data_IF_778295585555
#
_entry.id   IF_778295585555
#
_cell.length_a   1.000
_cell.length_b   1.000
_cell.length_c   1.000
_cell.angle_alpha   90.00
_cell.angle_beta   90.00
_cell.angle_gamma   90.00
#
_symmetry.space_group_name_H-M   'P 1'
#
loop_
_entity.id
_entity.type
_entity.pdbx_description
1 polymer ?
#
# COMPACT_ATOMS: atom_id res chain seq x y z
N UNK A 1 41.71 67.08 5.81
CA UNK A 1 40.34 66.72 5.78
C UNK A 1 39.97 65.11 6.29
N UNK A 2 40.43 65.48 7.88
CA UNK A 2 39.64 64.97 8.77
C UNK A 2 38.62 63.64 8.78
N UNK A 3 38.71 62.56 9.52
CA UNK A 3 39.07 62.02 10.80
C UNK A 3 38.81 60.85 10.69
N UNK A 4 39.67 59.99 11.36
CA UNK A 4 39.26 59.00 12.04
C UNK A 4 39.03 58.86 13.48
N UNK A 5 38.04 58.99 14.05
CA UNK A 5 37.18 58.22 15.24
C UNK A 5 36.08 58.04 15.45
N UNK A 6 35.38 57.23 16.39
CA UNK A 6 34.88 56.71 17.03
C UNK A 6 34.11 55.18 17.16
N UNK A 7 34.92 54.49 17.60
CA UNK A 7 33.99 53.63 19.04
C UNK A 7 32.62 52.73 18.78
N UNK A 8 32.75 51.81 19.19
CA UNK A 8 33.16 50.54 19.91
C UNK A 8 32.76 49.16 19.71
N UNK A 9 32.94 48.11 20.26
CA UNK A 9 31.76 46.76 19.73
C UNK A 9 31.50 46.67 21.14
N UNK A 10 30.61 46.14 21.41
CA UNK A 10 29.47 45.62 22.76
C UNK A 10 29.45 43.93 22.48
N UNK A 11 30.68 44.16 23.89
CA UNK A 11 31.05 42.01 24.71
C UNK A 11 29.51 41.25 24.66
N UNK A 12 30.32 40.33 24.16
CA UNK A 12 29.03 39.07 24.56
C UNK A 12 29.69 38.27 25.43
N UNK A 13 29.35 38.21 26.85
CA UNK A 13 29.43 37.57 28.29
C UNK A 13 29.51 35.84 27.80
N UNK A 14 30.57 35.07 27.90
CA UNK A 14 30.97 33.91 28.60
C UNK A 14 30.05 33.38 29.69
N UNK A 15 29.36 32.00 29.87
CA UNK A 15 28.66 30.95 30.90
C UNK A 15 27.65 30.27 30.35
N UNK A 16 27.62 29.18 30.72
CA UNK A 16 28.19 28.44 31.89
C UNK A 16 27.93 26.88 31.58
N UNK A 17 28.57 25.79 32.53
CA UNK A 17 28.88 24.40 32.40
C UNK A 17 27.78 23.39 32.35
N UNK A 18 27.07 22.27 31.98
CA UNK A 18 26.00 21.66 31.37
C UNK A 18 25.23 21.04 32.38
N UNK A 19 23.89 21.14 33.19
CA UNK A 19 23.21 20.46 33.75
C UNK A 19 22.22 19.29 33.51
N UNK A 20 22.62 18.39 34.08
CA UNK A 20 21.71 17.18 33.97
C UNK A 20 20.29 17.21 34.02
N UNK A 21 19.49 15.74 33.66
CA UNK A 21 17.86 16.03 33.55
C UNK A 21 17.13 16.46 32.88
N UNK A 22 16.17 16.64 31.60
CA UNK A 22 15.39 15.60 31.90
C UNK A 22 15.04 14.43 31.22
N UNK A 23 14.74 13.34 31.46
CA UNK A 23 14.38 11.94 30.75
C UNK A 23 13.20 12.60 29.38
N UNK A 24 13.41 13.01 28.49
CA UNK A 24 12.70 12.43 27.38
C UNK A 24 12.31 10.96 26.99
N UNK A 25 11.05 10.59 27.75
CA UNK A 25 11.11 9.40 27.44
C UNK A 25 9.92 9.69 25.86
N UNK A 26 11.43 9.24 25.05
CA UNK A 26 10.70 8.62 23.48
C UNK A 26 9.79 8.05 23.90
N UNK A 27 8.31 7.85 23.57
CA UNK A 27 7.54 7.10 23.39
C UNK A 27 8.01 6.19 22.30
N UNK A 28 8.74 5.06 22.69
CA UNK A 28 8.34 3.31 22.07
C UNK A 28 6.88 3.62 21.91
N UNK A 29 6.64 3.92 20.29
CA UNK A 29 5.23 3.14 19.84
C UNK A 29 6.36 1.98 19.71
N UNK A 30 5.70 1.13 19.91
CA UNK A 30 6.16 -0.68 20.18
C UNK A 30 4.44 -0.60 18.65
N UNK A 31 5.26 -0.52 17.83
CA UNK A 31 4.40 -0.70 16.66
C UNK A 31 4.04 -1.91 16.73
N UNK A 32 2.88 -2.52 17.14
CA UNK A 32 2.02 -3.65 16.35
C UNK A 32 1.94 -3.00 14.51
N UNK A 33 2.83 -2.66 14.08
CA UNK A 33 3.07 -2.64 12.50
C UNK A 33 2.60 -3.69 11.58
N UNK A 34 0.91 -3.91 12.05
CA UNK A 34 0.03 -4.72 10.94
C UNK A 34 -0.19 -4.08 10.03
N UNK A 35 0.50 -3.23 9.74
CA UNK A 35 0.14 -2.04 8.43
C UNK A 35 -1.38 -2.02 8.28
N UNK A 36 -1.65 -1.72 9.14
CA UNK A 36 -3.30 -0.89 9.38
C UNK A 36 -4.64 -2.58 9.06
N UNK A 37 -4.10 -3.54 9.58
CA UNK A 37 -5.12 -4.48 8.93
C UNK A 37 -5.98 -5.01 10.18
N UNK A 38 -5.89 -4.70 11.07
CA UNK A 38 -6.69 -4.50 12.46
C UNK A 38 -7.59 -3.83 11.88
N UNK A 39 -7.63 -1.96 11.97
CA UNK A 39 -8.09 -1.24 11.74
C UNK A 39 -8.91 -1.28 10.74
N UNK A 40 -8.94 -2.05 9.70
CA UNK A 40 -9.59 -2.50 8.66
C UNK A 40 -10.71 -3.70 8.95
N UNK A 41 -9.69 -4.32 9.69
CA UNK A 41 -10.87 -5.46 10.26
C UNK A 41 -11.93 -4.77 10.71
N UNK A 42 -11.71 -3.81 11.88
CA UNK A 42 -12.64 -3.33 12.40
C UNK A 42 -13.61 -2.58 11.41
N UNK A 43 -13.33 -1.77 10.88
CA UNK A 43 -14.09 -0.96 9.60
C UNK A 43 -14.84 -2.35 9.15
N UNK A 44 -14.52 -3.21 8.51
CA UNK A 44 -15.17 -4.67 7.79
C UNK A 44 -16.53 -4.91 8.86
N UNK A 45 -15.96 -5.44 9.99
CA UNK A 45 -16.76 -5.70 11.27
C UNK A 45 -17.98 -4.57 10.73
N UNK A 46 -17.47 -3.40 11.17
CA UNK A 46 -18.65 -2.16 11.30
C UNK A 46 -20.04 -2.39 10.28
N UNK A 47 -19.07 -2.34 8.91
CA UNK A 47 -20.13 -2.26 7.69
C UNK A 47 -20.82 -3.35 7.68
N UNK A 48 -20.17 -4.39 7.88
CA UNK A 48 -21.12 -5.95 7.62
C UNK A 48 -22.07 -6.57 8.98
N UNK A 49 -21.49 -5.31 10.45
CA UNK A 49 -22.82 -5.37 11.12
C UNK A 49 -23.90 -4.69 10.84
N UNK A 50 -23.38 -3.43 9.89
CA UNK A 50 -24.97 -2.74 9.51
C UNK A 50 -26.02 -3.12 8.68
N UNK A 51 -25.73 -4.55 8.12
CA UNK A 51 -26.71 -4.99 6.89
C UNK A 51 -26.94 -3.91 5.66
N UNK A 52 -25.66 -4.12 5.30
CA UNK A 52 -26.13 -2.57 3.87
C UNK A 52 -26.91 -3.21 3.41
N UNK A 53 -27.32 -4.42 2.78
CA UNK A 53 -28.19 -5.21 1.85
C UNK A 53 -29.70 -5.15 2.46
N UNK A 54 -29.72 -4.83 3.53
CA UNK A 54 -31.35 -5.10 4.31
C UNK A 54 -31.38 -3.82 4.18
N UNK A 55 -31.54 -2.81 4.33
CA UNK A 55 -31.79 -1.55 4.19
C UNK A 55 -33.29 -1.63 3.62
N UNK A 56 -34.34 -0.68 4.31
CA UNK A 56 -35.39 -0.63 3.28
C UNK A 56 -35.55 0.44 2.35
N UNK A 57 -34.62 1.13 1.88
CA UNK A 57 -33.97 1.94 0.90
C UNK A 57 -32.66 2.23 1.06
N UNK A 58 -31.56 1.62 -0.18
CA UNK A 58 -31.04 1.85 -0.25
C UNK A 58 -30.58 2.53 -1.51
N UNK A 59 -29.58 3.62 -1.06
CA UNK A 59 -28.86 4.44 -1.53
C UNK A 59 -27.36 4.65 -1.88
N UNK A 60 -26.59 3.66 -3.17
CA UNK A 60 -25.68 3.13 -3.02
C UNK A 60 -24.74 4.68 -3.75
N UNK A 61 -25.46 5.52 -4.41
CA UNK A 61 -24.65 6.68 -4.69
C UNK A 61 -24.47 7.83 -3.94
N UNK A 62 -25.73 7.66 -3.05
CA UNK A 62 -24.89 8.72 -1.85
C UNK A 62 -23.66 7.98 -0.72
N UNK A 63 -23.57 7.01 -1.11
CA UNK A 63 -21.92 6.72 -0.31
C UNK A 63 -20.74 6.90 -0.84
N UNK A 64 -20.78 7.57 -2.30
CA UNK A 64 -20.02 7.54 -3.50
C UNK A 64 -18.96 8.87 -2.86
N UNK A 65 -17.64 8.73 -2.91
CA UNK A 65 -16.79 9.39 -2.47
C UNK A 65 -15.77 10.02 -3.73
N UNK A 66 -15.43 10.65 -4.71
CA UNK A 66 -14.07 10.81 -5.47
C UNK A 66 -13.55 11.42 -4.89
N UNK A 67 -13.11 11.86 -3.62
CA UNK A 67 -11.86 12.28 -2.71
C UNK A 67 -11.68 11.29 -2.35
N UNK A 68 -12.18 10.13 -2.09
CA UNK A 68 -11.10 9.07 -1.59
C UNK A 68 -11.02 7.57 -2.74
N UNK A 69 -10.79 7.55 -3.72
CA UNK A 69 -10.02 6.98 -4.73
C UNK A 69 -8.56 6.91 -4.23
N UNK A 70 -8.11 5.74 -4.47
CA UNK A 70 -7.24 5.18 -3.98
C UNK A 70 -5.56 5.69 -5.16
N UNK A 71 -4.59 6.19 -4.25
CA UNK A 71 -3.50 6.43 -5.04
C UNK A 71 -3.00 5.30 -5.70
N UNK A 72 -2.36 4.64 -4.94
CA UNK A 72 -1.97 3.22 -5.85
C UNK A 72 -2.86 1.91 -5.75
N UNK A 73 -2.85 1.18 -6.87
CA UNK A 73 -3.57 -0.29 -6.88
C UNK A 73 -2.84 -1.00 -7.72
N UNK A 74 -2.81 -2.16 -7.45
CA UNK A 74 -2.12 -3.33 -8.79
C UNK A 74 -2.81 -3.78 -9.85
N UNK A 75 -2.46 -2.96 -10.91
CA UNK A 75 -2.75 -2.72 -12.37
C UNK A 75 -3.02 -3.93 -12.97
N UNK A 76 -1.63 -4.40 -12.89
CA UNK A 76 -1.46 -6.09 -13.44
C UNK A 76 -0.53 -6.80 -12.30
N UNK A 77 -0.86 -8.12 -12.75
CA UNK A 77 0.14 -9.04 -12.11
C UNK A 77 0.34 -10.46 -12.47
N UNK A 78 1.35 -10.87 -12.31
CA UNK A 78 2.32 -11.82 -12.48
C UNK A 78 2.49 -13.22 -11.78
N UNK A 79 1.69 -14.24 -11.67
CA UNK A 79 2.26 -15.77 -10.62
C UNK A 79 3.25 -16.25 -11.19
N UNK A 80 4.84 -16.44 -10.71
CA UNK A 80 5.63 -17.15 -11.64
C UNK A 80 6.81 -17.35 -10.09
N UNK A 81 5.75 -18.01 -8.95
CA UNK A 81 6.29 -18.45 -7.75
C UNK A 81 6.69 -19.34 -7.47
N UNK A 82 6.66 -20.51 -8.43
CA UNK A 82 7.11 -21.31 -8.71
C UNK A 82 8.30 -21.71 -8.57
N UNK A 83 9.23 -20.56 -9.16
CA UNK A 83 10.31 -20.13 -9.69
C UNK A 83 11.00 -18.70 -8.91
N UNK A 84 10.48 -18.11 -8.83
CA UNK A 84 11.16 -16.26 -8.96
C UNK A 84 10.12 -15.56 -8.11
N UNK A 85 9.17 -15.71 -7.74
CA UNK A 85 7.97 -14.75 -6.81
C UNK A 85 6.88 -14.30 -7.54
N UNK A 86 6.02 -12.80 -7.16
CA UNK A 86 4.51 -12.42 -7.96
C UNK A 86 5.48 -11.13 -8.93
N UNK A 87 5.69 -10.87 -9.59
CA UNK A 87 5.33 -9.21 -11.05
C UNK A 87 3.88 -8.76 -10.70
N UNK A 88 4.56 -7.39 -10.19
CA UNK A 88 3.41 -6.54 -10.30
C UNK A 88 3.09 -5.45 -10.91
N UNK A 89 2.38 -4.52 -11.53
CA UNK A 89 2.82 -3.29 -11.94
C UNK A 89 1.33 -2.42 -11.05
N UNK A 90 1.71 -1.00 -10.65
CA UNK A 90 0.68 -0.22 -9.85
C UNK A 90 0.53 0.70 -11.01
N UNK A 91 -0.68 1.58 -11.00
CA UNK A 91 -1.80 1.83 -11.46
C UNK A 91 -0.94 3.21 -12.46
N UNK A 92 0.33 3.82 -11.09
CA UNK A 92 1.51 4.85 -11.99
C UNK A 92 2.12 4.35 -13.03
N UNK A 93 2.24 3.18 -12.78
CA UNK A 93 3.14 2.31 -14.19
C UNK A 93 3.98 2.01 -13.88
N UNK A 94 4.63 1.92 -12.60
CA UNK A 94 6.31 1.22 -11.55
C UNK A 94 5.79 -0.14 -11.99
N UNK A 95 6.78 -0.90 -11.84
CA UNK A 95 6.74 -2.10 -11.58
C UNK A 95 7.42 -2.19 -10.44
N UNK A 96 6.93 -4.08 -9.94
CA UNK A 96 7.80 -4.52 -8.56
C UNK A 96 7.84 -5.97 -8.15
N UNK A 97 8.48 -6.74 -8.12
CA UNK A 97 8.71 -8.02 -7.61
C UNK A 97 8.91 -8.54 -6.33
N UNK A 98 7.91 -9.29 -5.83
CA UNK A 98 7.92 -9.86 -4.32
C UNK A 98 8.86 -10.92 -4.63
N UNK A 99 9.90 -11.32 -4.33
CA UNK A 99 10.56 -12.58 -4.65
C UNK A 99 10.26 -13.72 -3.22
N UNK A 100 10.58 -14.77 -3.74
CA UNK A 100 10.39 -16.17 -2.75
C UNK A 100 11.19 -15.66 -1.62
N UNK A 101 12.46 -15.45 -1.97
CA UNK A 101 13.07 -14.87 -0.97
C UNK A 101 13.04 -13.61 0.23
N UNK A 102 11.46 -13.15 -0.25
CA UNK A 102 10.90 -12.13 0.99
C UNK A 102 11.74 -11.05 0.72
N UNK A 103 12.47 -10.56 -0.69
CA UNK A 103 13.08 -9.54 -0.69
C UNK A 103 11.98 -8.57 -1.95
N UNK A 104 12.28 -7.48 -2.20
CA UNK A 104 11.39 -6.95 -3.11
C UNK A 104 12.50 -5.64 -3.93
N UNK A 105 12.25 -5.72 -5.46
CA UNK A 105 12.70 -5.30 -6.33
C UNK A 105 11.47 -4.25 -6.76
N UNK A 106 11.69 -3.18 -7.05
CA UNK A 106 10.92 -1.83 -7.81
C UNK A 106 11.25 -0.90 -8.52
N UNK A 107 10.91 -0.92 -9.70
CA UNK A 107 11.14 0.11 -10.64
C UNK A 107 10.09 1.04 -10.56
N UNK A 108 10.92 2.35 -10.40
CA UNK A 108 9.79 3.39 -10.82
C UNK A 108 8.98 3.63 -12.33
N UNK A 109 8.06 4.65 -12.28
CA UNK A 109 8.06 4.76 -13.88
C UNK A 109 8.70 5.47 -14.67
N UNK A 110 9.72 6.12 -14.20
CA UNK A 110 11.01 6.83 -15.07
C UNK A 110 11.99 5.53 -15.82
N UNK A 111 11.64 4.00 -15.40
CA UNK A 111 12.36 3.45 -16.23
C UNK A 111 13.54 3.05 -15.38
N UNK A 112 13.95 3.66 -14.45
CA UNK A 112 15.37 3.46 -14.07
C UNK A 112 15.97 3.65 -12.76
N UNK A 113 14.80 4.70 -11.59
CA UNK A 113 15.21 4.74 -10.70
C UNK A 113 14.76 2.82 -10.06
N UNK A 114 15.39 2.29 -8.93
CA UNK A 114 15.07 1.05 -8.43
C UNK A 114 15.00 1.59 -7.19
N UNK A 115 14.11 0.72 -6.12
CA UNK A 115 14.12 0.59 -4.64
C UNK A 115 14.43 -1.02 -4.63
N UNK A 116 15.18 -1.19 -4.08
CA UNK A 116 15.43 -2.78 -3.20
C UNK A 116 15.24 -2.48 -1.83
N UNK A 117 14.46 -3.62 -1.61
CA UNK A 117 13.89 -4.56 0.04
C UNK A 117 14.20 -5.28 0.21
N UNK A 118 14.88 -5.52 1.52
CA UNK A 118 15.56 -6.89 1.93
C UNK A 118 14.06 -7.20 2.57
N UNK A 119 14.53 -8.72 3.38
CA UNK A 119 14.12 -9.25 4.05
C UNK A 119 13.85 -9.07 5.69
N UNK A 120 14.53 -7.65 6.06
CA UNK A 120 14.85 -7.31 7.06
C UNK A 120 13.99 -5.45 6.97
N UNK A 121 13.29 -5.36 6.15
CA UNK A 121 12.60 -4.54 5.64
C UNK A 121 13.78 -2.82 5.65
N UNK A 122 14.70 -3.85 5.30
CA UNK A 122 15.86 -2.33 5.23
C UNK A 122 15.71 -1.82 3.53
N UNK A 123 15.55 -0.49 3.13
CA UNK A 123 15.43 -0.07 1.68
C UNK A 123 16.93 0.83 1.21
N UNK A 124 17.04 0.42 -0.16
CA UNK A 124 18.30 1.00 -0.81
C UNK A 124 17.74 1.68 -2.28
N UNK A 125 18.15 2.83 -2.41
CA UNK A 125 17.72 3.73 -3.58
C UNK A 125 18.55 3.10 -4.34
N UNK A 126 18.75 2.77 -5.62
CA UNK A 126 19.94 2.20 -6.62
C UNK A 126 19.05 3.20 -8.06
N UNK A 127 19.87 2.95 -9.20
CA UNK A 127 19.64 3.03 -10.59
C UNK A 127 19.64 2.06 -11.16
N UNK A 128 19.55 1.58 -12.46
CA UNK A 128 19.09 0.46 -13.41
C UNK A 128 20.32 1.01 -13.70
N UNK A 129 21.00 1.84 -13.88
CA UNK A 129 22.59 2.45 -14.94
C UNK A 129 23.59 1.64 -13.70
N UNK A 130 22.78 1.77 -12.44
CA UNK A 130 24.10 1.19 -11.18
C UNK A 130 23.34 1.12 -10.19
N UNK A 131 24.09 -0.89 -9.86
CA UNK A 131 23.44 -1.21 -8.83
C UNK A 131 24.54 -2.56 -8.46
N UNK A 132 24.30 -2.94 -7.57
CA UNK A 132 25.58 -4.08 -7.33
C UNK A 132 25.45 -5.39 -7.99
N UNK A 133 26.23 -5.79 -8.22
CA UNK A 133 26.13 -7.32 -8.81
C UNK A 133 25.96 -7.98 -8.63
N UNK A 134 25.65 -8.32 -7.20
CA UNK A 134 24.31 -9.36 -6.71
C UNK A 134 23.19 -9.47 -6.83
N UNK A 135 22.38 -8.14 -7.45
CA UNK A 135 21.37 -7.70 -7.62
C UNK A 135 20.86 -7.84 -9.17
N UNK A 136 21.61 -8.46 -10.70
CA UNK A 136 21.78 -8.58 -11.62
C UNK A 136 20.61 -9.62 -11.75
N UNK A 137 20.49 -10.62 -11.87
CA UNK A 137 19.62 -11.57 -11.46
C UNK A 137 18.04 -11.05 -11.34
N UNK A 138 17.81 -10.39 -10.03
CA UNK A 138 16.70 -9.91 -9.78
C UNK A 138 16.23 -8.83 -10.63
N UNK A 139 16.94 -7.91 -10.98
CA UNK A 139 17.14 -6.79 -12.07
C UNK A 139 16.42 -7.24 -13.41
N UNK A 140 16.91 -8.62 -13.93
CA UNK A 140 16.54 -8.97 -15.18
C UNK A 140 15.00 -9.83 -14.93
N UNK A 141 14.77 -10.28 -14.28
CA UNK A 141 13.37 -10.77 -13.97
C UNK A 141 12.64 -9.93 -13.65
N UNK A 142 12.92 -9.02 -13.23
CA UNK A 142 12.08 -7.28 -13.35
C UNK A 142 11.90 -7.04 -14.66
N UNK A 143 12.59 -6.83 -15.55
CA UNK A 143 12.73 -6.34 -16.53
C UNK A 143 12.21 -7.44 -17.59
N UNK A 144 11.85 -8.71 -17.15
CA UNK A 144 10.81 -9.97 -17.54
C UNK A 144 9.66 -9.82 -17.44
N UNK A 145 9.17 -9.33 -15.98
CA UNK A 145 7.86 -8.98 -15.55
C UNK A 145 7.20 -7.98 -16.44
N UNK A 146 8.45 -6.56 -16.22
CA UNK A 146 7.88 -5.61 -16.85
C UNK A 146 7.00 -5.69 -18.29
N UNK A 147 7.88 -5.96 -19.06
CA UNK A 147 7.75 -6.17 -20.50
C UNK A 147 6.53 -7.38 -20.79
N UNK A 148 6.54 -8.58 -20.26
CA UNK A 148 5.21 -9.07 -20.34
C UNK A 148 4.20 -8.51 -20.01
N UNK A 149 4.60 -8.41 -18.76
CA UNK A 149 2.74 -7.32 -18.10
C UNK A 149 2.18 -6.39 -19.27
N UNK A 150 3.81 -5.35 -20.15
CA UNK A 150 3.09 -4.34 -20.63
C UNK A 150 2.53 -5.26 -22.14
N UNK A 151 2.92 -6.54 -22.53
CA UNK A 151 2.91 -6.76 -23.97
C UNK A 151 1.49 -7.54 -24.17
N UNK A 152 1.12 -7.84 -22.72
CA UNK A 152 0.20 -9.38 -22.58
C UNK A 152 -0.66 -9.25 -21.87
N UNK A 153 -1.07 -7.80 -20.98
CA UNK A 153 -1.72 -7.84 -19.58
C UNK A 153 -2.60 -6.54 -20.21
N UNK A 154 -4.11 -6.61 -19.56
CA UNK A 154 -4.64 -5.47 -19.89
C UNK A 154 -4.61 -4.39 -18.46
N UNK A 155 -4.83 -3.20 -18.52
CA UNK A 155 -4.20 -2.34 -16.86
C UNK A 155 -5.59 -2.02 -16.70
N UNK A 156 -5.93 -2.48 -15.42
CA UNK A 156 -6.78 -2.30 -14.46
C UNK A 156 -7.05 -1.33 -14.09
N UNK A 157 -8.81 -0.30 -13.74
CA UNK A 157 -8.44 1.33 -13.79
C UNK A 157 -7.80 2.02 -14.75
N UNK A 158 -7.57 1.48 -16.20
CA UNK A 158 -6.93 2.51 -17.02
C UNK A 158 -8.03 3.70 -17.55
N UNK A 159 -9.09 4.11 -17.31
CA UNK A 159 -10.01 5.25 -17.26
C UNK A 159 -9.90 5.90 -16.29
N UNK A 160 -9.06 5.53 -14.77
CA UNK A 160 -8.96 6.41 -13.79
C UNK A 160 -8.06 7.76 -14.22
N UNK A 161 -8.08 8.52 -13.88
CA UNK A 161 -6.74 9.65 -14.17
C UNK A 161 -6.57 9.64 -12.91
N UNK A 162 -5.06 9.85 -12.48
CA UNK A 162 -4.04 9.97 -11.52
C UNK A 162 -4.50 11.98 -11.13
N UNK A 163 -4.66 11.96 -9.66
CA UNK A 163 -5.04 13.53 -9.06
C UNK A 163 -4.01 14.26 -9.17
N UNK A 164 -3.60 15.02 -9.33
CA UNK A 164 -2.91 16.23 -8.74
C UNK A 164 -2.44 16.05 -7.59
N UNK A 165 -0.73 16.02 -7.22
CA UNK A 165 0.10 16.04 -6.25
C UNK A 165 -0.07 14.48 -6.13
N UNK A 166 -0.88 13.02 -6.36
CA UNK A 166 -0.62 12.10 -6.27
C UNK A 166 1.10 11.46 -6.22
N UNK A 167 1.53 11.98 -7.30
CA UNK A 167 3.13 11.83 -7.25
C UNK A 167 3.67 11.82 -6.56
N UNK A 168 3.72 13.11 -5.54
CA UNK A 168 4.48 12.89 -4.33
C UNK A 168 4.27 11.66 -3.57
N UNK A 169 3.39 11.05 -3.53
CA UNK A 169 3.05 10.00 -2.53
C UNK A 169 3.50 9.04 -2.42
N UNK A 170 4.51 8.40 -1.42
CA UNK A 170 5.29 7.41 -1.33
C UNK A 170 4.90 5.89 -1.89
N UNK A 171 5.61 5.82 -2.99
CA UNK A 171 5.17 4.27 -3.82
C UNK A 171 5.12 3.24 -2.90
N UNK A 172 4.34 2.45 -2.84
CA UNK A 172 3.78 1.25 -1.92
C UNK A 172 4.56 0.21 -2.18
N UNK A 173 4.87 -1.04 -1.94
CA UNK A 173 5.13 -2.12 -2.27
C UNK A 173 4.51 -3.16 -1.45
N UNK A 174 4.69 -4.50 -2.64
CA UNK A 174 3.52 -5.70 -2.12
C UNK A 174 4.21 -6.43 -1.04
N UNK A 175 3.37 -6.24 0.02
CA UNK A 175 3.88 -7.06 1.15
C UNK A 175 3.70 -8.13 1.23
N UNK A 176 2.49 -8.67 0.88
CA UNK A 176 2.11 -10.32 0.53
C UNK A 176 1.29 -10.39 0.52
N UNK A 177 1.27 -11.74 -0.44
CA UNK A 177 0.22 -12.13 -1.41
C UNK A 177 -0.12 -13.75 -1.16
N UNK A 178 -1.26 -13.89 -1.49
CA UNK A 178 -1.78 -15.05 -1.29
C UNK A 178 -3.51 -15.33 -2.12
N UNK A 179 -3.34 -16.70 -2.90
CA UNK A 179 -4.41 -16.94 -3.67
C UNK A 179 -5.49 -17.97 -3.08
N UNK A 180 -6.85 -18.08 -3.19
CA UNK A 180 -8.09 -19.04 -2.98
C UNK A 180 -8.48 -19.47 -4.29
N UNK A 181 -9.22 -20.24 -4.40
CA UNK A 181 -9.94 -20.77 -5.53
C UNK A 181 -10.71 -19.33 -6.20
N UNK A 182 -10.91 -18.28 -5.66
CA UNK A 182 -12.01 -17.54 -6.07
C UNK A 182 -11.40 -16.24 -6.25
N UNK A 183 -10.14 -15.91 -5.75
CA UNK A 183 -9.83 -14.46 -5.80
C UNK A 183 -7.82 -14.61 -5.42
N UNK A 184 -7.36 -13.52 -6.22
CA UNK A 184 -5.62 -13.34 -5.41
C UNK A 184 -6.21 -11.84 -4.31
N UNK A 185 -5.57 -11.62 -3.63
CA UNK A 185 -5.03 -11.02 -2.76
C UNK A 185 -4.01 -10.48 -2.51
N UNK A 186 -3.84 -8.84 -2.07
CA UNK A 186 -2.91 -8.14 -2.43
C UNK A 186 -2.49 -7.32 -1.20
N UNK A 187 -1.71 -7.36 -0.40
CA UNK A 187 -1.59 -6.44 0.28
C UNK A 187 -0.26 -5.65 0.26
N UNK A 188 -0.70 -4.29 -0.03
CA UNK A 188 0.46 -3.28 -0.25
C UNK A 188 0.75 -2.55 0.94
N UNK A 189 2.32 -2.31 1.40
CA UNK A 189 2.95 -1.43 2.11
C UNK A 189 2.43 -0.08 2.99
N UNK A 190 0.86 0.30 1.98
CA UNK A 190 0.51 1.65 2.45
C UNK A 190 -0.75 1.54 3.40
N UNK A 191 -0.88 -0.20 3.12
CA UNK A 191 -2.25 -0.85 3.92
C UNK A 191 -3.28 -1.14 3.38
N UNK A 192 -3.08 -0.87 1.75
CA UNK A 192 -4.45 -1.00 0.95
C UNK A 192 -4.11 -2.50 0.53
N UNK A 193 -5.16 -3.00 1.12
CA UNK A 193 -5.95 -4.78 0.40
C UNK A 193 -6.42 -4.45 -0.82
N UNK A 194 -6.03 -5.08 -1.69
CA UNK A 194 -6.74 -5.50 -3.42
C UNK A 194 -7.25 -6.76 -3.32
N UNK A 195 -8.57 -7.52 -3.55
CA UNK A 195 -8.75 -8.56 -3.58
C UNK A 195 -9.48 -8.38 -5.58
N UNK A 196 -8.77 -9.13 -6.48
CA UNK A 196 -9.04 -10.03 -7.74
C UNK A 196 -9.85 -11.20 -7.89
N UNK A 197 -11.43 -10.90 -7.82
CA UNK A 197 -12.03 -12.00 -8.06
C UNK A 197 -11.70 -12.57 -9.40
N UNK A 198 -11.52 -14.28 -9.60
CA UNK A 198 -10.86 -14.58 -10.78
C UNK A 198 -12.97 -15.01 -11.95
N UNK A 199 -13.92 -15.43 -11.41
CA UNK A 199 -14.53 -15.60 -12.39
C UNK A 199 -15.28 -14.29 -12.76
N UNK A 200 -15.38 -13.47 -12.17
CA UNK A 200 -16.59 -12.20 -12.84
C UNK A 200 -15.64 -11.29 -12.90
N UNK A 201 -14.35 -10.98 -12.65
CA UNK A 201 -13.52 -9.80 -12.99
C UNK A 201 -13.12 -8.60 -12.04
N UNK A 202 -14.40 -8.88 -11.31
CA UNK A 202 -14.53 -7.65 -9.93
C UNK A 202 -13.48 -7.31 -9.31
N UNK A 203 -13.30 -6.45 -8.48
CA UNK A 203 -12.37 -6.47 -7.61
C UNK A 203 -12.83 -5.37 -6.84
N UNK A 204 -12.21 -5.61 -5.52
CA UNK A 204 -12.16 -4.59 -4.44
C UNK A 204 -10.43 -4.22 -4.17
N UNK A 205 -10.74 -2.41 -3.48
CA UNK A 205 -9.48 -2.19 -3.36
C UNK A 205 -10.17 -1.44 -1.68
N UNK A 206 -9.61 -1.66 -1.08
CA UNK A 206 -9.80 -1.49 0.64
C UNK A 206 -8.56 -0.42 0.83
N UNK A 207 -9.28 0.98 1.64
CA UNK A 207 -7.97 1.71 2.23
C UNK A 207 -8.18 2.00 3.58
N UNK A 208 -7.38 1.17 4.30
CA UNK A 208 -7.92 1.59 5.61
C UNK A 208 -7.88 3.16 5.99
N UNK A 209 -6.67 3.78 5.65
CA UNK A 209 -6.59 5.10 5.98
C UNK A 209 -8.12 6.38 5.84
N UNK A 210 -8.71 5.95 4.42
CA UNK A 210 -9.73 6.56 3.84
C UNK A 210 -10.96 5.79 4.47
N UNK A 211 -10.82 4.76 5.12
CA UNK A 211 -12.39 3.97 5.82
C UNK A 211 -13.18 4.01 4.48
N UNK A 212 -12.48 3.30 3.08
CA UNK A 212 -12.98 3.18 1.83
C UNK A 212 -12.87 2.24 1.48
N UNK A 213 -13.85 2.10 0.22
CA UNK A 213 -13.67 0.44 -0.55
C UNK A 213 -14.00 1.21 -1.94
N UNK A 214 -13.15 0.83 -3.14
CA UNK A 214 -13.17 0.95 -4.36
C UNK A 214 -13.45 -0.22 -4.72
N UNK A 215 -14.82 -0.66 -5.65
CA UNK A 215 -15.60 -1.48 -6.22
C UNK A 215 -15.30 -1.09 -7.92
N UNK A 216 -14.97 -2.33 -8.64
CA UNK A 216 -14.53 -2.58 -9.81
C UNK A 216 -15.48 -3.55 -10.59
N UNK A 217 -16.37 -3.18 -10.87
CA UNK A 217 -17.41 -3.95 -11.28
C UNK A 217 -17.27 -5.13 -13.03
N UNK A 218 -18.22 -5.49 -12.85
CA UNK A 218 -18.06 -6.70 -14.45
C UNK A 218 -17.99 -5.43 -15.73
N UNK A 219 -18.51 -4.16 -15.57
CA UNK A 219 -18.51 -3.85 -16.54
C UNK A 219 -17.20 -2.46 -16.81
N UNK A 220 -16.43 -3.02 -15.87
CA UNK A 220 -15.10 -2.41 -15.67
C UNK A 220 -15.22 -0.68 -15.12
N UNK A 221 -16.47 -0.31 -14.72
CA UNK A 221 -16.44 0.53 -14.25
C UNK A 221 -16.23 0.83 -12.56
N UNK A 222 -15.82 2.37 -12.04
CA UNK A 222 -14.62 2.36 -11.18
C UNK A 222 -15.65 3.35 -10.00
N UNK A 223 -15.80 2.38 -8.89
CA UNK A 223 -16.87 3.65 -8.38
C UNK A 223 -15.89 3.27 -6.40
N UNK A 224 -15.98 4.18 -5.83
CA UNK A 224 -14.68 4.35 -4.50
C UNK A 224 -16.10 4.74 -3.70
N UNK A 225 -16.78 4.30 -2.70
CA UNK A 225 -17.70 4.37 -1.18
C UNK A 225 -16.63 4.82 0.00
N UNK A 226 -16.91 5.71 0.84
CA UNK A 226 -16.87 5.63 2.02
C UNK A 226 -17.54 4.50 2.56
N UNK A 227 -17.12 3.50 3.69
CA UNK A 227 -17.37 2.46 4.80
C UNK A 227 -18.56 2.84 5.21
N UNK A 228 -18.47 4.13 6.11
CA UNK A 228 -19.40 4.69 7.06
C UNK A 228 -20.46 5.10 6.47
N UNK A 229 -20.16 5.52 5.35
CA UNK A 229 -21.52 5.92 4.48
C UNK A 229 -22.45 4.63 3.56
N UNK A 230 -22.07 3.57 3.29
CA UNK A 230 -22.17 2.54 3.00
C UNK A 230 -23.32 1.89 4.50
N UNK A 231 -22.23 2.06 5.36
CA UNK A 231 -23.26 2.33 6.53
C UNK A 231 -24.95 2.92 6.83
N UNK A 232 -24.45 3.84 6.32
CA UNK A 232 -26.04 4.90 6.34
C UNK A 232 -26.98 4.78 5.47
N UNK A 233 -26.37 4.43 4.22
CA UNK A 233 -27.36 4.86 3.27
C UNK A 233 -27.21 2.78 2.42
N UNK A 234 -26.66 2.17 2.55
CA UNK A 234 -27.16 0.61 2.11
C UNK A 234 -25.89 0.64 0.89
N UNK A 235 -25.91 -0.48 0.65
CA UNK A 235 -25.55 -1.02 -0.56
C UNK A 235 -25.59 -2.35 -1.42
N UNK A 236 -25.47 -2.70 -2.84
CA UNK A 236 -26.03 -3.93 -3.05
C UNK A 236 -25.94 -5.19 -2.71
N UNK A 237 -26.38 -6.08 -3.02
CA UNK A 237 -25.38 -7.64 -2.04
C UNK A 237 -24.56 -8.09 -2.30
N UNK A 238 -24.07 -7.94 -4.16
CA UNK A 238 -22.75 -7.90 -4.96
C UNK A 238 -21.66 -7.43 -3.79
N UNK A 239 -21.44 -6.29 -3.52
CA UNK A 239 -20.63 -5.73 -2.92
C UNK A 239 -20.66 -5.96 -1.75
N UNK A 240 -21.35 -6.22 -0.74
CA UNK A 240 -21.46 -6.78 0.77
C UNK A 240 -20.87 -8.12 0.96
N UNK A 241 -21.80 -9.00 -0.59
CA UNK A 241 -20.78 -10.76 -0.51
C UNK A 241 -19.11 -10.00 -0.89
N UNK A 242 -18.71 -9.41 -1.82
CA UNK A 242 -17.26 -8.94 -1.80
C UNK A 242 -16.78 -8.63 -0.26
N UNK A 243 -17.42 -7.74 0.72
CA UNK A 243 -16.89 -7.35 1.38
C UNK A 243 -16.70 -8.16 2.86
N UNK A 244 -17.96 -9.38 2.76
CA UNK A 244 -18.07 -10.26 3.91
C UNK A 244 -16.60 -11.53 3.10
N UNK A 245 -16.29 -11.38 1.76
CA UNK A 245 -15.44 -12.66 1.61
C UNK A 245 -13.92 -11.50 2.01
N UNK A 246 -13.65 -10.21 2.00
CA UNK A 246 -12.49 -9.66 2.30
C UNK A 246 -12.33 -8.98 3.72
N UNK A 247 -13.46 -9.45 4.50
CA UNK A 247 -13.38 -9.12 6.21
C UNK A 247 -12.60 -11.25 6.48
N UNK A 248 -12.26 -12.47 5.85
CA UNK A 248 -12.03 -13.15 6.02
C UNK A 248 -10.94 -13.44 5.52
N UNK A 249 -10.59 -12.77 4.15
CA UNK A 249 -8.89 -12.49 3.60
C UNK A 249 -8.22 -11.39 4.44
N UNK A 250 -8.78 -10.99 5.41
CA UNK A 250 -7.95 -9.61 6.31
C UNK A 250 -7.63 -10.31 7.25
N UNK A 251 -8.40 -11.45 8.47
CA UNK A 251 -8.37 -12.28 9.11
C UNK A 251 -7.54 -13.04 8.72
N UNK A 252 -6.81 -13.39 7.80
CA UNK A 252 -6.22 -14.54 7.26
C UNK A 252 -4.81 -13.95 7.24
N UNK A 253 -4.97 -12.68 6.71
CA UNK A 253 -3.68 -11.81 6.73
C UNK A 253 -3.17 -11.29 8.12
N UNK A 254 -3.61 -10.75 8.47
CA UNK A 254 -3.13 -10.91 10.20
C UNK A 254 -2.83 -12.32 10.86
N UNK A 255 -3.30 -13.53 10.79
CA UNK A 255 -2.71 -14.50 11.35
C UNK A 255 -1.83 -15.31 10.68
N UNK A 256 -1.33 -15.02 9.53
CA UNK A 256 0.19 -15.40 8.58
C UNK A 256 0.76 -14.17 9.42
N UNK A 257 0.83 -13.09 9.71
CA UNK A 257 1.90 -12.59 10.59
C UNK A 257 2.13 -13.28 11.79
N UNK A 258 0.88 -13.65 12.77
CA UNK A 258 1.47 -14.34 14.13
C UNK A 258 2.71 -15.37 14.07
N UNK A 259 2.13 -16.28 12.75
CA UNK A 259 3.15 -17.09 12.55
C UNK A 259 4.20 -16.77 12.09
N UNK A 260 4.82 -15.87 11.17
CA UNK A 260 6.11 -15.64 11.13
C UNK A 260 6.73 -14.76 12.46
N UNK A 261 6.09 -13.94 13.22
CA UNK A 261 6.79 -13.81 14.42
C UNK A 261 7.17 -14.40 15.40
N UNK A 262 6.35 -15.65 15.62
CA UNK A 262 6.93 -16.63 16.81
C UNK A 262 7.90 -17.80 16.21
N UNK A 263 7.94 -17.97 14.98
CA UNK A 263 9.13 -19.03 14.60
C UNK A 263 10.42 -17.88 14.52
N UNK A 264 10.21 -16.81 14.72
CA UNK A 264 11.58 -15.84 15.42
C UNK A 264 11.83 -15.45 16.62
N UNK A 265 11.23 -15.99 17.31
CA UNK A 265 11.20 -15.75 19.40
C UNK A 265 11.69 -17.54 19.31
N UNK A 266 11.42 -18.79 19.03
CA UNK A 266 11.90 -20.10 18.58
C UNK A 266 13.71 -20.35 18.19
N UNK A 267 13.82 -19.48 17.68
CA UNK A 267 14.88 -19.66 16.76
C UNK A 267 16.60 -18.82 17.61
#
# INVERSE_FOLDING_TARGET
MIDLSNVNPIDVPAGDKPGKSEDGVAREMGECNDFYLTDLLQQLNSVIAARPADKAVIRQEEAEDPACIPIFWVSKWVDYSDKYGLGYQLCDNSVGVLFNDSTRLIMYNDGESLQYIDRDMTESYLNFRSYPPSLSKKATLLKYFRNYMSEHLLKAGANITPREGDELARLPFLRIWFRTRSAIVLHLSNGTVQINFFQDHTKIILCPLMNAVTYIDEKREFHTFKLSMIEEYGCCKELVSRLRYARTMVERLLTTKAVATQVKHTA
#
